data_IF_160538670950
#
_entry.id   IF_160538670950
#
_cell.length_a   1.000
_cell.length_b   1.000
_cell.length_c   1.000
_cell.angle_alpha   90.00
_cell.angle_beta   90.00
_cell.angle_gamma   90.00
#
_symmetry.space_group_name_H-M   'P 1'
#
loop_
_entity.id
_entity.type
_entity.pdbx_description
1 polymer ?
#
# COMPACT_ATOMS: atom_id res chain seq x y z
N UNK A 1 8.35 20.67 0.80
CA UNK A 1 10.06 19.95 1.67
C UNK A 1 9.59 18.89 2.70
N UNK A 2 10.55 18.00 2.40
CA UNK A 2 9.65 16.55 3.51
C UNK A 2 11.29 16.84 4.77
N UNK A 3 11.16 17.36 5.28
CA UNK A 3 11.79 16.77 7.01
C UNK A 3 11.27 15.81 7.67
N UNK A 4 12.39 14.95 7.93
CA UNK A 4 12.46 13.98 8.93
C UNK A 4 13.48 13.53 9.61
N UNK A 5 14.04 14.23 10.46
CA UNK A 5 14.62 14.06 12.02
C UNK A 5 13.74 14.61 13.03
N UNK A 6 14.69 13.82 14.30
CA UNK A 6 13.76 14.08 15.79
C UNK A 6 13.75 15.42 15.64
N UNK A 7 12.71 16.69 15.27
CA UNK A 7 12.84 18.13 15.33
C UNK A 7 12.42 17.96 17.17
N UNK A 8 13.82 19.06 17.53
CA UNK A 8 13.25 19.99 18.60
C UNK A 8 12.35 20.71 18.31
N UNK A 9 11.30 21.11 19.19
CA UNK A 9 10.37 21.30 18.65
C UNK A 9 10.97 23.30 18.63
N UNK A 10 12.06 23.78 19.55
CA UNK A 10 12.40 24.73 19.48
C UNK A 10 13.09 25.70 17.84
N UNK A 11 13.55 24.17 17.51
CA UNK A 11 14.11 24.36 16.08
C UNK A 11 13.26 24.68 14.91
N UNK A 12 11.60 23.65 14.67
CA UNK A 12 10.86 23.54 14.35
C UNK A 12 10.22 25.63 14.11
N UNK A 13 10.32 26.08 15.98
CA UNK A 13 9.41 27.38 15.86
C UNK A 13 10.24 28.19 15.08
N UNK A 14 11.47 27.80 15.50
CA UNK A 14 12.94 29.05 14.80
C UNK A 14 12.85 28.83 13.46
N UNK A 15 12.59 28.25 12.64
CA UNK A 15 12.01 27.29 11.38
C UNK A 15 10.77 28.36 10.59
N UNK A 16 10.25 28.14 11.81
CA UNK A 16 8.62 28.39 10.94
C UNK A 16 8.29 29.84 11.36
N UNK A 17 9.27 30.65 12.11
CA UNK A 17 9.21 31.85 12.37
C UNK A 17 9.44 32.92 11.10
N UNK A 18 10.81 32.00 10.49
CA UNK A 18 10.98 32.80 8.91
C UNK A 18 10.04 32.39 7.44
N UNK A 19 9.21 32.17 7.68
CA UNK A 19 8.28 31.16 6.80
C UNK A 19 6.70 32.34 6.68
N UNK A 20 6.94 33.45 7.44
CA UNK A 20 5.76 34.38 7.60
C UNK A 20 4.39 34.17 6.31
N UNK A 21 5.32 34.17 5.32
CA UNK A 21 3.78 34.05 3.70
C UNK A 21 3.32 32.63 3.71
N UNK A 22 3.82 31.81 4.34
CA UNK A 22 3.24 30.28 4.09
C UNK A 22 1.77 29.95 4.23
N UNK A 23 1.17 29.69 2.97
CA UNK A 23 -0.39 29.35 2.82
C UNK A 23 -0.35 28.18 2.91
N UNK A 24 0.28 27.05 2.71
CA UNK A 24 0.22 25.84 3.04
C UNK A 24 1.36 25.34 3.66
N UNK A 25 1.33 24.95 4.58
CA UNK A 25 1.54 24.06 5.54
C UNK A 25 1.51 22.13 5.91
N UNK A 26 2.57 21.34 5.08
CA UNK A 26 2.38 20.02 5.01
C UNK A 26 3.23 19.64 6.31
N UNK A 27 3.11 18.93 7.49
CA UNK A 27 4.06 18.61 8.42
C UNK A 27 3.41 17.00 8.79
N UNK A 28 4.67 16.36 9.13
CA UNK A 28 4.58 14.74 9.40
C UNK A 28 5.27 15.06 10.94
N UNK A 29 5.32 14.38 12.29
CA UNK A 29 5.75 14.07 13.25
C UNK A 29 5.79 12.62 13.21
N UNK A 30 6.96 12.25 13.77
CA UNK A 30 6.93 10.17 14.03
C UNK A 30 6.97 10.25 15.32
N UNK A 31 7.05 11.32 15.84
CA UNK A 31 7.58 11.32 17.32
C UNK A 31 7.15 12.30 18.61
N UNK A 32 6.81 12.66 19.50
CA UNK A 32 6.85 14.15 20.50
C UNK A 32 5.54 14.99 19.69
N UNK A 33 4.34 14.57 20.15
CA UNK A 33 3.13 15.12 19.66
C UNK A 33 3.16 16.32 20.40
N UNK A 34 2.36 17.27 19.52
CA UNK A 34 2.58 18.80 19.60
C UNK A 34 0.84 19.28 20.27
N UNK A 35 0.39 20.03 20.81
CA UNK A 35 -1.04 19.93 21.45
C UNK A 35 -2.03 20.96 20.55
N UNK A 36 -2.72 21.13 20.50
CA UNK A 36 -3.61 22.12 19.61
C UNK A 36 -3.68 23.41 19.76
N UNK A 37 -3.34 23.58 21.33
CA UNK A 37 -3.21 24.81 22.45
C UNK A 37 -1.65 25.54 21.42
N UNK A 38 -0.49 24.43 21.34
CA UNK A 38 0.64 25.43 21.39
C UNK A 38 0.89 24.50 19.67
N UNK A 39 -0.32 24.76 18.70
CA UNK A 39 0.02 24.38 17.25
C UNK A 39 -0.97 25.82 17.33
N UNK A 40 -1.86 26.36 17.59
CA UNK A 40 -2.83 27.27 17.88
C UNK A 40 -1.52 28.65 17.77
N UNK A 41 -0.79 28.61 19.12
CA UNK A 41 0.10 29.98 19.04
C UNK A 41 1.05 29.81 18.06
N UNK A 42 1.71 28.61 17.60
CA UNK A 42 2.51 28.73 16.37
C UNK A 42 2.02 29.09 15.34
N UNK A 43 0.92 28.89 15.20
CA UNK A 43 0.28 29.26 13.80
C UNK A 43 0.01 30.62 13.96
N UNK A 44 -0.74 31.37 14.92
CA UNK A 44 -1.11 32.95 15.18
C UNK A 44 -0.07 33.03 15.16
N UNK A 45 1.42 33.36 16.14
CA UNK A 45 2.56 34.14 15.87
C UNK A 45 3.32 34.28 14.79
N UNK A 46 3.30 33.41 13.94
CA UNK A 46 4.51 33.11 12.60
C UNK A 46 3.77 32.37 11.53
N UNK A 47 2.96 31.72 11.52
CA UNK A 47 2.09 31.57 10.12
C UNK A 47 0.64 32.48 9.70
N UNK A 48 0.20 33.44 10.10
CA UNK A 48 -0.75 34.35 10.14
C UNK A 48 -1.30 34.59 8.66
N UNK A 49 -0.65 33.66 7.61
CA UNK A 49 -1.30 34.00 6.39
C UNK A 49 -1.40 32.18 5.60
N UNK A 50 -1.14 31.62 6.96
CA UNK A 50 -2.09 29.79 6.62
C UNK A 50 -3.34 29.91 6.43
N UNK A 51 -3.62 29.08 5.28
CA UNK A 51 -4.78 28.63 4.65
C UNK A 51 -4.91 27.43 4.44
N UNK A 52 -4.14 26.23 4.46
CA UNK A 52 -4.09 25.00 4.20
C UNK A 52 -3.05 24.32 5.83
N UNK A 53 -4.16 23.60 5.96
CA UNK A 53 -2.79 23.02 7.21
C UNK A 53 -2.99 21.67 7.11
N UNK A 54 -2.26 20.29 6.70
CA UNK A 54 -2.30 19.38 6.77
C UNK A 54 -1.58 18.40 7.97
N UNK A 55 -1.67 18.50 8.98
CA UNK A 55 -0.67 18.02 10.03
C UNK A 55 -1.01 16.49 9.96
N UNK A 56 0.11 15.38 10.37
CA UNK A 56 0.45 13.99 10.78
C UNK A 56 0.44 13.47 11.73
N UNK A 57 0.33 12.85 12.95
CA UNK A 57 1.60 12.88 14.03
C UNK A 57 1.00 11.51 14.14
N UNK A 58 2.13 10.77 14.90
CA UNK A 58 1.84 9.40 15.70
C UNK A 58 2.96 9.80 17.34
N UNK A 59 2.19 9.21 17.80
CA UNK A 59 3.34 8.78 18.91
C UNK A 59 3.02 7.67 19.70
N UNK A 60 3.56 7.31 21.40
CA UNK A 60 3.64 5.78 22.15
C UNK A 60 3.06 6.74 23.10
N UNK A 61 2.18 6.01 23.10
CA UNK A 61 1.16 6.56 24.20
C UNK A 61 2.43 5.96 25.67
N UNK A 62 2.58 6.70 27.04
CA UNK A 62 3.14 6.38 27.84
C UNK A 62 2.56 5.01 28.87
N UNK A 63 3.69 4.22 29.24
CA UNK A 63 2.82 2.86 29.72
C UNK A 63 1.59 3.25 30.82
N UNK A 64 2.27 4.18 31.67
CA UNK A 64 1.45 4.38 33.10
C UNK A 64 0.46 5.55 32.75
N UNK A 65 -0.09 5.94 31.54
CA UNK A 65 -1.29 6.22 31.42
C UNK A 65 -2.25 5.54 30.89
N UNK A 66 -3.22 6.25 31.11
CA UNK A 66 -4.62 5.84 30.95
C UNK A 66 -5.04 6.21 29.14
N UNK A 67 -5.22 5.38 28.35
CA UNK A 67 -5.48 6.03 26.46
C UNK A 67 -6.24 6.54 26.53
N UNK A 68 -7.45 6.60 26.95
CA UNK A 68 -8.62 7.13 26.71
C UNK A 68 -8.68 8.65 27.35
N UNK A 69 -8.23 8.91 28.26
CA UNK A 69 -7.57 10.16 29.21
C UNK A 69 -6.87 10.88 28.13
N UNK A 70 -5.77 10.30 27.93
CA UNK A 70 -4.55 10.90 27.32
C UNK A 70 -5.36 10.92 25.87
N UNK A 71 -6.05 10.49 25.46
CA UNK A 71 -6.45 10.66 24.23
C UNK A 71 -7.37 12.20 23.92
N UNK A 72 -8.42 11.88 24.96
CA UNK A 72 -9.17 12.88 25.57
C UNK A 72 -8.20 14.60 25.95
N UNK A 73 -7.90 14.27 26.50
CA UNK A 73 -6.42 15.34 26.51
C UNK A 73 -5.99 16.18 25.28
N UNK A 74 -5.44 15.23 24.63
CA UNK A 74 -5.12 15.54 23.55
C UNK A 74 -5.90 16.44 22.32
N UNK A 75 -7.16 15.61 22.55
CA UNK A 75 -8.54 16.41 21.42
C UNK A 75 -8.76 17.75 21.93
N UNK A 76 -9.08 17.53 23.19
CA UNK A 76 -9.71 18.53 23.64
C UNK A 76 -9.06 20.55 23.61
N UNK A 77 -7.96 20.12 23.15
CA UNK A 77 -6.49 20.82 22.87
C UNK A 77 -6.81 21.37 21.44
N UNK A 78 -7.35 20.65 20.90
CA UNK A 78 -8.00 21.17 19.34
C UNK A 78 -9.30 21.43 19.62
N UNK A 79 -9.89 21.66 20.22
CA UNK A 79 -11.59 22.12 20.30
C UNK A 79 -11.75 23.47 20.23
N UNK A 80 -10.82 24.19 20.24
CA UNK A 80 -11.10 25.67 20.14
C UNK A 80 -11.67 26.32 19.53
N UNK A 81 -11.98 27.60 19.37
CA UNK A 81 -12.91 28.27 18.02
C UNK A 81 -11.76 28.70 17.21
N UNK A 82 -10.64 28.68 17.31
CA UNK A 82 -9.87 28.71 16.03
C UNK A 82 -9.49 27.11 15.36
N UNK A 83 -9.65 26.43 15.80
CA UNK A 83 -9.75 24.84 14.93
C UNK A 83 -11.00 24.73 13.87
N UNK A 84 -12.19 25.08 15.13
CA UNK A 84 -13.73 24.56 14.99
C UNK A 84 -14.30 25.53 13.87
N UNK A 85 -14.13 26.47 14.37
CA UNK A 85 -14.81 28.04 13.54
C UNK A 85 -13.89 28.77 12.87
N UNK A 86 -12.84 29.01 13.05
CA UNK A 86 -12.24 30.19 12.57
C UNK A 86 -11.82 29.39 11.07
N UNK A 87 -10.69 27.76 11.29
CA UNK A 87 -9.85 27.46 10.06
C UNK A 87 -10.70 26.43 9.73
N UNK A 88 -11.92 25.59 10.38
CA UNK A 88 -12.50 24.68 9.95
C UNK A 88 -11.32 22.84 9.90
N UNK A 89 -10.25 23.17 10.47
CA UNK A 89 -8.79 22.22 10.58
C UNK A 89 -9.47 21.07 11.33
N UNK A 90 -10.66 20.38 11.19
CA UNK A 90 -11.27 19.25 11.79
C UNK A 90 -9.86 18.02 12.43
N UNK A 91 -9.83 17.99 13.61
CA UNK A 91 -8.78 16.80 13.68
C UNK A 91 -9.32 14.94 14.06
N UNK A 92 -9.10 14.27 13.55
CA UNK A 92 -9.13 12.84 13.59
C UNK A 92 -7.88 12.34 14.83
N UNK A 93 -8.16 11.46 15.35
CA UNK A 93 -7.35 10.70 16.34
C UNK A 93 -7.84 9.76 16.19
N UNK A 94 -7.00 8.49 16.12
CA UNK A 94 -7.18 7.03 16.49
C UNK A 94 -5.65 6.37 17.33
N UNK A 95 -6.19 5.06 17.56
CA UNK A 95 -5.34 4.19 18.59
C UNK A 95 -5.31 2.84 17.91
N UNK A 96 -3.91 2.81 17.61
CA UNK A 96 -3.34 1.11 17.62
C UNK A 96 -2.61 0.79 17.79
N UNK A 97 -2.43 0.07 19.04
CA UNK A 97 -2.23 -0.81 19.71
C UNK A 97 -1.60 0.08 21.37
N UNK A 98 -0.66 0.61 21.14
CA UNK A 98 -0.04 1.94 22.33
C UNK A 98 0.06 2.84 21.16
N UNK A 99 -0.18 3.10 19.59
CA UNK A 99 0.21 4.40 19.45
C UNK A 99 -0.83 4.90 18.88
N UNK A 100 -0.76 6.30 19.70
CA UNK A 100 -1.83 7.51 19.27
C UNK A 100 -1.57 7.74 17.72
N UNK A 101 -2.49 8.22 17.02
CA UNK A 101 -2.10 8.62 15.35
C UNK A 101 -3.35 10.17 15.19
N UNK A 102 -2.92 11.14 14.77
CA UNK A 102 -3.93 12.43 14.77
C UNK A 102 -3.45 12.82 13.55
N UNK A 103 -4.07 13.55 12.60
CA UNK A 103 -4.39 14.09 11.24
C UNK A 103 -5.55 15.34 11.38
N UNK A 104 -5.63 16.26 10.32
CA UNK A 104 -5.89 17.20 9.97
C UNK A 104 -6.89 16.72 9.06
N UNK A 105 -8.40 16.57 8.67
CA UNK A 105 -9.29 16.55 8.05
C UNK A 105 -9.98 16.83 6.47
N UNK A 106 -8.56 17.35 5.72
CA UNK A 106 -9.10 17.96 4.20
C UNK A 106 -8.85 16.62 3.33
N UNK A 107 -8.37 15.63 3.96
CA UNK A 107 -8.88 14.55 2.61
C UNK A 107 -7.95 12.80 3.76
N UNK A 108 -9.12 12.21 4.42
CA UNK A 108 -8.69 10.71 5.08
C UNK A 108 -7.76 10.48 3.73
N UNK A 109 -6.26 9.95 4.28
CA UNK A 109 -5.23 9.24 3.71
C UNK A 109 -6.14 7.87 2.82
N UNK A 110 -5.58 7.99 1.65
CA UNK A 110 -6.44 6.76 0.87
C UNK A 110 -5.19 5.37 1.03
N UNK A 111 -4.52 5.71 2.33
CA UNK A 111 -3.44 5.07 2.71
C UNK A 111 -3.97 5.05 4.12
N UNK A 112 -4.28 4.09 4.48
CA UNK A 112 -4.37 3.49 6.16
C UNK A 112 -3.32 2.88 6.70
N UNK A 113 -2.15 3.22 7.04
CA UNK A 113 -0.94 3.01 7.29
C UNK A 113 -0.45 1.98 8.12
N UNK A 114 -2.00 1.49 9.13
CA UNK A 114 -1.13 0.68 10.30
C UNK A 114 -2.20 -0.53 9.64
N UNK A 115 -1.85 -1.64 10.23
CA UNK A 115 -1.55 -2.97 10.02
C UNK A 115 -3.01 -3.78 10.76
N UNK A 116 -3.94 -2.83 11.35
CA UNK A 116 -4.87 -3.31 12.26
C UNK A 116 -6.16 -1.91 12.55
N UNK A 117 -7.24 -2.63 12.58
CA UNK A 117 -8.10 -1.24 12.83
C UNK A 117 -8.13 -0.64 14.10
N UNK A 118 -8.23 0.39 14.27
CA UNK A 118 -7.98 1.30 15.70
C UNK A 118 -9.57 0.95 15.95
N UNK A 119 -8.63 0.64 17.96
CA UNK A 119 -10.37 0.34 18.26
C UNK A 119 -10.34 1.31 19.19
N UNK A 120 -10.33 2.80 18.42
CA UNK A 120 -10.98 3.80 19.21
C UNK A 120 -10.41 4.84 18.08
N UNK A 121 -11.50 5.97 18.03
CA UNK A 121 -11.07 6.65 16.98
C UNK A 121 -12.18 7.94 17.47
N UNK A 122 -12.26 8.90 17.28
CA UNK A 122 -12.40 10.47 17.27
C UNK A 122 -12.08 11.28 16.91
N UNK A 123 -13.23 12.48 16.27
CA UNK A 123 -12.93 13.98 15.72
C UNK A 123 -13.00 15.00 16.10
N UNK A 124 -12.87 16.08 15.88
CA UNK A 124 -12.92 16.98 16.59
C UNK A 124 -14.33 17.70 15.61
N UNK A 125 -14.48 17.16 14.45
CA UNK A 125 -15.82 17.20 13.64
C UNK A 125 -17.02 16.89 13.91
N UNK A 126 -18.15 17.62 14.51
CA UNK A 126 -19.52 16.86 14.94
C UNK A 126 -20.33 15.73 14.28
N UNK A 127 -20.01 16.23 12.85
CA UNK A 127 -20.73 15.08 11.40
C UNK A 127 -19.77 14.21 11.67
N UNK A 128 -18.29 13.65 11.90
CA UNK A 128 -17.89 12.70 11.59
C UNK A 128 -18.48 11.79 12.79
N UNK A 129 -18.04 10.64 12.14
CA UNK A 129 -18.01 9.16 13.06
C UNK A 129 -17.46 8.20 12.80
N UNK A 130 -17.21 6.80 13.55
CA UNK A 130 -16.07 5.64 12.66
C UNK A 130 -16.54 4.90 11.86
N UNK A 131 -17.95 5.09 11.68
CA UNK A 131 -18.20 4.28 10.66
C UNK A 131 -17.94 5.07 9.24
N UNK A 132 -17.95 6.05 8.93
CA UNK A 132 -16.88 7.07 7.70
C UNK A 132 -15.84 7.12 8.17
N UNK A 133 -14.72 6.89 9.40
CA UNK A 133 -13.54 6.15 8.83
C UNK A 133 -13.54 5.17 8.30
N UNK A 134 -14.14 3.95 8.72
CA UNK A 134 -14.31 3.06 8.47
C UNK A 134 -14.49 2.54 6.44
N UNK A 135 -15.52 3.47 5.95
CA UNK A 135 -15.74 3.32 4.20
C UNK A 135 -14.99 4.85 4.00
N UNK A 136 -13.92 5.28 4.49
CA UNK A 136 -12.70 5.69 3.87
C UNK A 136 -11.43 4.68 3.71
N UNK A 137 -11.52 3.82 4.21
CA UNK A 137 -10.37 2.88 4.35
C UNK A 137 -10.48 2.08 2.88
N UNK A 138 -9.43 2.25 1.75
CA UNK A 138 -9.29 1.85 0.80
C UNK A 138 -8.16 0.78 0.20
N UNK A 139 -7.49 0.14 1.46
CA UNK A 139 -6.22 -0.64 1.62
C UNK A 139 -6.15 -1.37 3.09
N UNK A 140 -6.35 -2.99 2.75
CA UNK A 140 -5.93 -3.87 4.28
C UNK A 140 -4.93 -4.34 3.77
N UNK A 141 -4.47 -4.58 4.99
CA UNK A 141 -3.34 -5.41 5.09
C UNK A 141 -3.43 -7.04 5.75
N UNK A 142 -2.74 -8.04 5.57
CA UNK A 142 -2.97 -9.72 5.85
C UNK A 142 -2.73 -9.41 7.31
N UNK A 143 -2.92 -8.54 7.91
CA UNK A 143 -2.48 -8.90 9.92
C UNK A 143 -4.30 -8.00 10.50
N UNK A 144 -4.70 -7.27 9.59
CA UNK A 144 -5.93 -6.44 9.75
C UNK A 144 -7.24 -7.36 10.37
N UNK A 145 -7.05 -9.30 10.33
CA UNK A 145 -8.19 -9.87 10.36
C UNK A 145 -7.39 -10.79 11.62
N UNK A 146 -6.15 -10.29 12.27
CA UNK A 146 -5.70 -10.95 13.02
C UNK A 146 -6.09 -10.72 14.61
N UNK A 147 -7.30 -9.89 14.35
CA UNK A 147 -8.17 -9.02 15.61
C UNK A 147 -9.66 -9.02 15.46
N UNK A 148 -10.14 -9.96 16.29
CA UNK A 148 -12.10 -9.58 16.08
C UNK A 148 -11.98 -8.45 15.46
N UNK A 149 -13.25 -7.96 14.72
CA UNK A 149 -13.40 -7.13 14.47
C UNK A 149 -14.96 -6.71 14.95
N UNK A 150 -15.62 -5.83 14.92
CA UNK A 150 -16.77 -5.41 15.34
C UNK A 150 -17.53 -6.01 13.70
N UNK A 151 -18.73 -6.72 14.27
CA UNK A 151 -19.39 -7.03 13.32
C UNK A 151 -20.64 -6.10 12.70
N UNK A 152 -20.77 -4.93 12.80
CA UNK A 152 -21.40 -3.89 12.17
C UNK A 152 -20.31 -3.45 10.79
N UNK A 153 -19.00 -3.52 10.99
CA UNK A 153 -18.19 -3.28 10.39
C UNK A 153 -18.45 -3.22 8.89
N UNK A 154 -18.40 -2.23 7.67
CA UNK A 154 -18.62 -2.10 6.50
C UNK A 154 -17.60 -1.89 5.44
N UNK A 155 -16.68 -2.40 4.91
CA UNK A 155 -15.71 -1.99 4.56
C UNK A 155 -15.93 -2.23 2.72
N UNK A 156 -16.58 -0.56 2.56
CA UNK A 156 -17.09 -0.98 0.55
C UNK A 156 -16.15 -0.27 -0.11
N UNK A 157 -15.11 0.57 0.24
CA UNK A 157 -14.22 0.92 -1.03
C UNK A 157 -12.66 0.30 -0.93
N UNK A 158 -12.80 -0.89 -0.54
CA UNK A 158 -11.60 -1.50 -0.40
C UNK A 158 -10.96 -1.70 -1.85
N UNK A 159 -9.95 -1.70 -2.48
CA UNK A 159 -9.41 -1.63 -3.69
C UNK A 159 -7.80 -1.69 -3.67
N UNK A 160 -7.49 -2.34 -2.28
CA UNK A 160 -5.98 -2.61 -2.05
C UNK A 160 -6.42 -3.72 -1.23
N UNK A 161 -5.86 -5.11 -1.12
CA UNK A 161 -6.01 -6.00 -0.23
C UNK A 161 -4.60 -7.10 -0.16
N UNK A 162 -3.64 -7.05 1.09
CA UNK A 162 -2.88 -7.56 1.33
C UNK A 162 -3.70 -8.87 2.06
N UNK A 163 -3.34 -10.20 1.70
CA UNK A 163 -3.51 -11.57 2.66
C UNK A 163 -3.14 -12.09 2.72
N UNK A 164 -2.73 -13.45 3.47
CA UNK A 164 -2.52 -14.63 3.46
C UNK A 164 -3.92 -15.62 3.63
N UNK A 165 -3.47 -16.97 2.64
CA UNK A 165 -4.46 -18.02 2.72
C UNK A 165 -3.63 -19.18 3.84
N UNK A 166 -5.04 -19.66 4.42
CA UNK A 166 -6.76 -19.51 4.20
C UNK A 166 -7.03 -18.10 4.88
N UNK A 167 -8.26 -17.66 4.24
CA UNK A 167 -8.28 -16.28 4.56
C UNK A 167 -9.42 -16.74 5.92
N UNK A 168 -9.29 -15.64 6.91
CA UNK A 168 -10.56 -15.63 8.13
C UNK A 168 -11.92 -15.14 7.80
N UNK A 169 -12.77 -15.97 8.35
CA UNK A 169 -14.06 -15.80 8.01
C UNK A 169 -14.29 -14.58 7.95
N UNK A 170 -13.67 -13.54 9.14
CA UNK A 170 -14.29 -12.29 9.17
C UNK A 170 -14.51 -11.29 8.23
N UNK A 171 -13.33 -11.33 7.11
CA UNK A 171 -13.30 -10.87 5.40
C UNK A 171 -14.47 -11.28 4.98
N UNK A 172 -15.69 -12.27 5.08
CA UNK A 172 -16.27 -12.23 4.38
C UNK A 172 -17.86 -11.73 5.03
N UNK A 173 -17.91 -11.40 6.35
CA UNK A 173 -18.53 -10.49 6.87
C UNK A 173 -18.52 -8.93 6.76
N UNK A 174 -16.78 -8.58 6.66
CA UNK A 174 -16.30 -7.20 6.69
C UNK A 174 -16.59 -6.66 5.28
N UNK A 175 -16.40 -7.45 4.30
CA UNK A 175 -16.94 -6.88 2.84
C UNK A 175 -17.54 -7.76 1.97
N UNK A 176 -18.83 -7.62 2.27
CA UNK A 176 -20.22 -7.86 1.34
C UNK A 176 -19.60 -8.12 0.05
N UNK A 177 -18.89 -7.03 -0.73
CA UNK A 177 -18.93 -7.09 -2.22
C UNK A 177 -17.29 -7.22 -1.63
N UNK A 178 -16.37 -7.15 -3.48
CA UNK A 178 -15.58 -7.04 -3.94
C UNK A 178 -15.40 -5.55 -5.22
N UNK A 179 -16.21 -5.16 -5.06
CA UNK A 179 -16.58 -3.83 -6.37
C UNK A 179 -16.00 -3.04 -6.40
N UNK A 180 -15.11 -3.37 -5.63
CA UNK A 180 -13.75 -2.05 -5.63
C UNK A 180 -12.80 -2.47 -5.66
N UNK A 181 -12.57 -3.82 -5.75
CA UNK A 181 -10.95 -4.18 -5.64
C UNK A 181 -10.33 -4.14 -6.67
N UNK A 182 -9.11 -3.46 -6.93
CA UNK A 182 -8.15 -3.48 -8.06
C UNK A 182 -7.41 -4.00 -8.16
N UNK A 183 -6.97 -4.89 -6.68
CA UNK A 183 -5.39 -4.99 -6.37
C UNK A 183 -5.06 -6.17 -5.44
N UNK A 184 -4.97 -7.16 -5.34
CA UNK A 184 -4.85 -8.65 -4.78
C UNK A 184 -3.38 -8.76 -4.35
N UNK A 185 -2.55 -8.85 -3.32
CA UNK A 185 -1.82 -9.61 -3.02
C UNK A 185 -1.69 -10.39 -1.81
N UNK A 186 -1.20 -11.55 -2.76
CA UNK A 186 -1.04 -12.81 -1.91
C UNK A 186 0.30 -13.16 -1.29
N UNK A 187 0.74 -13.18 0.00
CA UNK A 187 2.03 -12.92 0.63
C UNK A 187 2.39 -14.67 0.72
N UNK A 188 1.27 -15.15 0.96
CA UNK A 188 0.86 -16.96 1.24
C UNK A 188 -0.25 -17.99 0.70
N UNK A 189 0.44 -19.10 -0.11
CA UNK A 189 -0.95 -19.59 -0.91
C UNK A 189 0.13 -21.13 -1.27
N UNK A 190 -1.27 -22.03 -0.99
CA UNK A 190 -1.58 -23.40 -0.89
C UNK A 190 -2.43 -23.67 -1.94
N UNK A 191 -2.56 -24.85 -2.85
CA UNK A 191 -3.35 -25.05 -3.73
C UNK A 191 -4.50 -25.70 -3.10
N UNK A 192 -4.32 -25.97 -1.67
CA UNK A 192 -5.83 -26.31 -0.62
C UNK A 192 -6.55 -25.61 -0.93
N UNK A 193 -6.35 -23.90 -0.84
CA UNK A 193 -6.63 -22.87 -1.03
C UNK A 193 -7.55 -22.46 -1.91
N UNK A 194 -7.21 -23.23 -2.98
CA UNK A 194 -7.95 -22.65 -4.28
C UNK A 194 -9.37 -22.24 -4.35
N UNK A 195 -10.29 -22.90 -4.13
CA UNK A 195 -11.54 -22.52 -3.92
C UNK A 195 -11.39 -21.36 -3.25
N UNK A 196 -10.95 -21.00 -1.80
CA UNK A 196 -11.21 -19.51 -1.68
C UNK A 196 -10.76 -18.56 -2.44
N UNK A 197 -9.57 -19.15 -3.17
CA UNK A 197 -8.97 -17.94 -3.87
C UNK A 197 -10.22 -17.38 -5.36
N UNK A 198 -10.90 -18.68 -5.42
CA UNK A 198 -11.96 -18.50 -6.57
C UNK A 198 -12.84 -17.49 -6.46
N UNK A 199 -13.12 -18.10 -4.89
CA UNK A 199 -14.53 -17.50 -4.73
C UNK A 199 -14.16 -15.94 -4.15
N UNK A 200 -13.02 -15.34 -3.68
CA UNK A 200 -12.55 -14.16 -3.87
C UNK A 200 -12.86 -13.77 -5.37
N UNK A 201 -12.12 -13.72 -6.39
CA UNK A 201 -12.07 -13.46 -7.83
C UNK A 201 -13.19 -13.44 -8.03
N UNK A 202 -14.30 -14.38 -7.92
CA UNK A 202 -15.54 -14.36 -8.18
C UNK A 202 -16.41 -12.98 -7.51
N UNK A 203 -16.21 -12.62 -6.60
CA UNK A 203 -16.90 -11.43 -5.84
C UNK A 203 -15.63 -9.89 -6.40
N UNK A 204 -14.45 -10.49 -6.93
CA UNK A 204 -13.92 -9.33 -7.42
C UNK A 204 -13.96 -8.44 -8.96
N UNK A 205 -15.33 -8.30 -9.64
CA UNK A 205 -15.28 -8.01 -10.98
C UNK A 205 -14.13 -7.08 -11.61
N UNK A 206 -13.50 -6.04 -10.87
CA UNK A 206 -12.49 -5.32 -11.18
C UNK A 206 -11.34 -5.44 -10.96
N UNK A 207 -10.97 -6.53 -10.44
CA UNK A 207 -9.73 -7.13 -10.21
C UNK A 207 -8.86 -7.25 -11.53
N UNK A 208 -7.51 -6.42 -11.10
CA UNK A 208 -6.95 -5.95 -12.71
C UNK A 208 -5.58 -6.06 -11.97
N UNK A 209 -4.90 -6.45 -10.87
CA UNK A 209 -3.76 -6.57 -10.32
C UNK A 209 -3.77 -8.15 -9.17
N UNK A 210 -2.70 -8.61 -9.84
CA UNK A 210 -2.45 -10.23 -8.82
C UNK A 210 -0.92 -9.99 -8.37
N UNK A 211 -0.69 -10.07 -6.95
CA UNK A 211 0.49 -9.99 -6.37
C UNK A 211 1.09 -11.12 -5.91
N UNK A 212 1.57 -12.22 -5.86
CA UNK A 212 1.82 -12.91 -5.50
C UNK A 212 3.61 -12.74 -4.66
N UNK A 213 3.66 -12.60 -3.60
CA UNK A 213 5.02 -12.56 -2.72
C UNK A 213 4.68 -13.91 -1.59
N UNK A 214 5.19 -14.95 -2.24
CA UNK A 214 5.31 -16.31 -1.71
C UNK A 214 6.29 -15.76 -0.60
N UNK A 215 6.00 -16.40 0.99
CA UNK A 215 7.53 -16.39 1.76
C UNK A 215 8.53 -17.89 1.33
N UNK A 216 9.48 -17.57 1.95
CA UNK A 216 10.73 -18.63 1.60
C UNK A 216 10.75 -20.02 1.59
N UNK A 217 9.66 -20.62 2.04
CA UNK A 217 9.52 -21.76 1.91
C UNK A 217 8.71 -22.77 1.33
N UNK A 218 7.81 -21.84 0.38
CA UNK A 218 7.00 -23.02 -0.50
C UNK A 218 7.16 -22.79 -2.17
N UNK A 219 7.25 -23.67 -2.87
CA UNK A 219 7.12 -24.11 -4.30
C UNK A 219 6.11 -23.16 -4.40
N UNK A 220 6.50 -22.26 -6.03
CA UNK A 220 4.99 -21.72 -6.49
C UNK A 220 4.41 -22.66 -7.41
N UNK A 221 2.83 -22.47 -6.67
CA UNK A 221 1.75 -23.28 -7.02
C UNK A 221 1.87 -23.20 -8.42
N UNK A 222 2.06 -23.77 -9.33
CA UNK A 222 1.40 -23.30 -11.01
C UNK A 222 -0.56 -23.84 -11.29
N UNK A 223 -0.68 -24.26 -10.24
CA UNK A 223 -2.51 -24.01 -9.98
C UNK A 223 -2.89 -23.00 -10.21
N UNK A 224 -2.13 -21.61 -9.70
CA UNK A 224 -2.67 -20.22 -10.04
C UNK A 224 -2.80 -20.19 -11.11
N UNK A 225 -1.98 -20.16 -12.32
CA UNK A 225 -2.31 -20.32 -13.68
C UNK A 225 -3.27 -20.64 -14.46
N UNK A 226 -4.07 -21.71 -13.63
CA UNK A 226 -5.27 -22.20 -14.07
C UNK A 226 -6.46 -21.57 -13.95
N UNK A 227 -6.77 -20.38 -13.22
CA UNK A 227 -7.41 -19.46 -12.37
C UNK A 227 -7.86 -18.38 -13.78
N UNK A 228 -9.10 -18.67 -14.18
CA UNK A 228 -10.02 -17.97 -15.29
C UNK A 228 -10.44 -16.43 -14.54
N UNK A 229 -9.52 -15.63 -14.61
CA UNK A 229 -10.21 -14.16 -14.07
C UNK A 229 -9.79 -13.32 -15.35
N UNK A 230 -10.77 -12.59 -15.88
CA UNK A 230 -10.81 -12.25 -17.74
C UNK A 230 -10.15 -10.72 -17.20
N UNK A 231 -10.71 -10.34 -15.80
CA UNK A 231 -10.34 -8.70 -15.87
C UNK A 231 -8.72 -8.57 -15.11
N UNK A 232 -7.99 -9.75 -14.83
CA UNK A 232 -6.65 -9.33 -14.61
C UNK A 232 -5.76 -9.56 -15.42
N UNK A 233 -5.02 -8.48 -15.80
CA UNK A 233 -4.12 -8.60 -16.89
C UNK A 233 -2.66 -7.70 -16.42
N UNK A 234 -2.39 -7.95 -15.02
CA UNK A 234 -1.17 -7.73 -14.35
C UNK A 234 -0.89 -8.70 -13.69
N UNK A 235 0.56 -9.71 -13.55
CA UNK A 235 0.74 -10.30 -12.61
C UNK A 235 2.05 -9.78 -12.31
N UNK A 236 2.01 -9.75 -10.83
CA UNK A 236 3.63 -9.84 -10.14
C UNK A 236 4.20 -10.81 -9.35
N UNK A 237 5.57 -11.38 -9.74
CA UNK A 237 6.34 -12.65 -8.49
C UNK A 237 7.39 -11.61 -7.99
N UNK A 238 7.26 -10.48 -7.90
CA UNK A 238 9.14 -10.33 -7.78
C UNK A 238 9.75 -10.65 -6.41
N UNK A 239 8.77 -10.82 -4.87
CA UNK A 239 9.12 -11.20 -4.10
C UNK A 239 9.03 -12.59 -3.72
N UNK A 240 9.04 -13.07 -4.68
CA UNK A 240 9.53 -14.82 -4.25
C UNK A 240 10.98 -15.09 -4.59
N UNK A 241 11.56 -16.21 -3.67
CA UNK A 241 12.77 -16.30 -3.58
C UNK A 241 12.65 -17.61 -4.65
N UNK A 242 11.84 -17.24 -5.52
CA UNK A 242 11.67 -18.41 -6.74
C UNK A 242 11.77 -17.65 -7.79
N UNK A 243 12.39 -18.54 -8.63
CA UNK A 243 12.65 -18.16 -10.04
C UNK A 243 12.51 -19.20 -10.87
N UNK A 244 11.42 -18.92 -12.31
CA UNK A 244 11.05 -19.22 -12.67
C UNK A 244 11.98 -19.76 -13.67
N UNK A 245 11.98 -21.13 -13.55
CA UNK A 245 12.73 -22.10 -15.16
C UNK A 245 12.19 -22.36 -16.13
N UNK A 246 12.55 -22.52 -17.34
CA UNK A 246 11.86 -23.13 -18.78
C UNK A 246 10.58 -23.36 -18.75
N UNK A 247 10.38 -24.62 -17.88
CA UNK A 247 9.17 -25.34 -18.09
C UNK A 247 8.10 -24.54 -17.15
N UNK A 248 8.34 -24.04 -16.23
CA UNK A 248 7.20 -22.75 -15.40
C UNK A 248 7.23 -21.77 -16.09
N UNK A 249 7.72 -21.39 -16.93
CA UNK A 249 7.98 -19.94 -17.94
C UNK A 249 6.64 -20.53 -19.34
N UNK A 250 6.67 -21.72 -19.30
CA UNK A 250 6.07 -22.24 -20.71
C UNK A 250 4.35 -22.57 -20.32
N UNK A 251 4.71 -23.12 -19.12
CA UNK A 251 3.53 -23.87 -18.50
C UNK A 251 2.58 -22.73 -17.95
N UNK A 252 3.60 -21.50 -17.93
CA UNK A 252 3.07 -19.92 -17.47
C UNK A 252 2.32 -19.58 -18.41
N UNK A 253 3.08 -19.66 -19.67
CA UNK A 253 2.51 -18.58 -21.46
C UNK A 253 1.46 -19.74 -21.91
N UNK A 254 1.30 -21.44 -21.34
CA UNK A 254 0.00 -21.35 -21.47
C UNK A 254 -0.96 -21.81 -21.03
N UNK A 255 -0.97 -20.98 -20.39
CA UNK A 255 -1.85 -20.74 -18.62
C UNK A 255 -2.62 -19.70 -19.15
N UNK A 256 -4.23 -20.33 -18.94
CA UNK A 256 -5.40 -18.85 -19.01
C UNK A 256 -4.67 -17.61 -18.44
N UNK A 257 -4.46 -17.29 -17.20
CA UNK A 257 -3.56 -15.94 -17.04
C UNK A 257 -2.25 -15.96 -17.20
N UNK A 258 -1.53 -16.39 -18.31
CA UNK A 258 -0.50 -15.98 -18.66
C UNK A 258 -0.74 -15.62 -20.47
N UNK A 259 -2.25 -16.08 -20.73
CA UNK A 259 -2.50 -15.74 -22.01
C UNK A 259 -3.13 -14.54 -22.12
N UNK A 260 -3.49 -14.09 -21.04
CA UNK A 260 -4.62 -12.79 -20.84
C UNK A 260 -3.62 -11.47 -20.06
N UNK A 261 -2.83 -11.63 -19.71
CA UNK A 261 -2.09 -10.66 -19.29
C UNK A 261 -0.99 -9.85 -20.13
N UNK A 262 -0.97 -9.00 -20.03
CA UNK A 262 -0.42 -7.50 -20.68
C UNK A 262 0.61 -7.30 -20.03
N UNK A 263 0.95 -7.43 -18.49
CA UNK A 263 2.25 -6.86 -18.02
C UNK A 263 2.73 -8.29 -17.28
N UNK A 264 3.78 -8.46 -17.38
CA UNK A 264 4.23 -8.97 -16.56
C UNK A 264 5.36 -9.13 -15.63
N UNK A 265 5.74 -9.52 -14.19
CA UNK A 265 6.63 -9.20 -13.44
C UNK A 265 7.60 -10.54 -12.64
N UNK A 266 8.81 -11.12 -13.06
CA UNK A 266 9.21 -12.22 -12.92
C UNK A 266 10.77 -12.02 -12.22
N UNK A 267 11.11 -12.94 -11.45
CA UNK A 267 12.09 -13.61 -11.37
C UNK A 267 12.24 -14.96 -12.10
N UNK A 268 13.67 -14.58 -12.74
CA UNK A 268 13.93 -16.29 -13.89
C UNK A 268 15.44 -16.51 -13.77
N UNK A 269 15.69 -18.18 -13.80
CA UNK A 269 16.59 -18.57 -13.43
C UNK A 269 17.67 -18.16 -14.69
N UNK A 270 17.59 -18.13 -16.01
CA UNK A 270 18.00 -17.57 -16.81
C UNK A 270 17.59 -16.79 -17.93
N UNK A 271 18.53 -16.72 -19.33
CA UNK A 271 18.03 -15.17 -20.35
C UNK A 271 17.03 -16.10 -21.71
N UNK A 272 16.91 -17.46 -21.44
CA UNK A 272 16.21 -17.66 -22.38
C UNK A 272 14.68 -17.88 -22.18
N UNK A 273 14.33 -18.11 -20.75
CA UNK A 273 12.83 -17.68 -19.67
C UNK A 273 12.63 -16.32 -20.31
N UNK A 274 13.04 -15.01 -20.60
CA UNK A 274 12.91 -14.09 -21.20
C UNK A 274 12.53 -14.30 -22.53
N UNK A 275 12.75 -14.57 -23.55
CA UNK A 275 12.99 -14.86 -25.10
C UNK A 275 11.75 -15.98 -24.95
N UNK A 276 11.07 -17.09 -23.83
CA UNK A 276 9.87 -17.88 -24.14
C UNK A 276 9.15 -17.48 -23.40
N UNK A 277 8.86 -16.07 -22.44
CA UNK A 277 7.62 -15.45 -21.95
C UNK A 277 7.50 -14.02 -23.12
N UNK A 278 8.19 -13.56 -23.70
CA UNK A 278 8.04 -12.59 -24.96
C UNK A 278 7.61 -12.89 -26.14
N UNK A 279 8.07 -14.82 -26.71
CA UNK A 279 7.69 -15.21 -27.94
C UNK A 279 6.53 -15.89 -27.63
N UNK A 280 6.15 -16.20 -26.89
CA UNK A 280 4.45 -16.78 -26.32
C UNK A 280 3.51 -16.44 -26.05
N UNK A 281 3.79 -15.12 -24.89
CA UNK A 281 2.65 -14.38 -24.45
C UNK A 281 2.17 -13.79 -25.37
N UNK A 282 0.91 -13.91 -25.95
CA UNK A 282 0.36 -12.94 -27.07
C UNK A 282 -0.27 -11.52 -26.71
N UNK A 283 -0.54 -11.20 -25.83
CA UNK A 283 -1.06 -9.86 -25.12
C UNK A 283 -0.21 -9.63 -24.35
N UNK A 284 1.06 -9.69 -23.99
CA UNK A 284 2.31 -9.15 -23.56
C UNK A 284 2.71 -7.41 -24.11
N UNK A 285 2.20 -7.13 -22.91
CA UNK A 285 2.85 -5.22 -23.50
C UNK A 285 3.57 -5.06 -22.61
N UNK A 286 4.48 -4.93 -21.79
CA UNK A 286 5.49 -5.03 -20.46
C UNK A 286 5.67 -5.91 -20.09
N UNK A 287 7.39 -6.34 -19.87
CA UNK A 287 7.66 -7.67 -18.97
C UNK A 287 9.06 -6.80 -18.27
N UNK A 288 8.65 -6.89 -17.02
CA UNK A 288 9.80 -6.39 -15.93
C UNK A 288 10.38 -7.83 -15.34
N UNK A 289 11.95 -7.74 -15.48
CA UNK A 289 12.58 -9.59 -15.27
C UNK A 289 13.86 -8.96 -14.05
N UNK A 290 14.16 -9.93 -13.45
CA UNK A 290 15.27 -9.80 -12.75
C UNK A 290 15.73 -11.73 -12.96
N UNK A 291 16.63 -11.87 -13.99
CA UNK A 291 17.83 -12.73 -14.20
C UNK A 291 18.41 -13.32 -13.76
N UNK A 292 18.95 -14.25 -12.69
CA UNK A 292 19.65 -14.67 -11.81
C UNK A 292 20.81 -15.82 -12.38
N UNK A 293 20.85 -15.37 -13.96
CA UNK A 293 21.92 -16.37 -14.38
C UNK A 293 23.55 -15.22 -14.23
N UNK A 294 24.03 -16.10 -13.20
CA UNK A 294 25.90 -15.62 -13.19
C UNK A 294 26.48 -15.47 -14.71
N UNK A 295 26.04 -13.76 -15.32
CA UNK A 295 27.07 -13.84 -16.52
C UNK A 295 28.11 -13.11 -15.60
N UNK A 296 28.97 -14.00 -16.38
CA UNK A 296 30.56 -13.52 -16.03
C UNK A 296 31.14 -12.02 -16.76
N UNK A 297 30.12 -11.36 -17.56
CA UNK A 297 29.88 -10.32 -17.81
C UNK A 297 28.70 -9.41 -17.55
N UNK A 298 28.95 -7.94 -17.73
CA UNK A 298 27.87 -7.00 -17.02
C UNK A 298 26.56 -7.10 -17.64
N UNK A 299 25.42 -6.63 -16.92
CA UNK A 299 24.07 -6.59 -17.18
C UNK A 299 23.92 -5.75 -18.76
N UNK A 300 24.97 -5.12 -19.06
CA UNK A 300 25.01 -4.50 -20.36
C UNK A 300 24.97 -5.56 -21.59
N UNK A 301 25.88 -6.37 -21.27
CA UNK A 301 25.70 -7.78 -22.41
C UNK A 301 24.40 -8.46 -22.34
N UNK A 302 23.46 -8.50 -21.43
CA UNK A 302 22.08 -9.07 -21.06
C UNK A 302 21.08 -7.78 -21.85
N UNK A 303 21.23 -6.68 -22.15
CA UNK A 303 20.52 -5.64 -22.50
C UNK A 303 20.55 -6.29 -24.15
N UNK A 304 22.24 -5.62 -24.35
CA UNK A 304 22.53 -6.17 -25.71
C UNK A 304 21.99 -7.48 -26.62
N UNK A 305 22.12 -8.30 -25.56
CA UNK A 305 21.87 -9.57 -26.29
C UNK A 305 20.39 -9.77 -26.83
N UNK A 306 19.29 -9.16 -25.44
CA UNK A 306 18.02 -9.35 -25.72
C UNK A 306 17.91 -8.30 -26.98
N UNK A 307 18.42 -7.47 -26.93
CA UNK A 307 18.43 -6.72 -28.16
C UNK A 307 18.75 -7.07 -29.55
N UNK A 308 19.70 -7.96 -29.56
CA UNK A 308 20.13 -8.33 -30.85
C UNK A 308 19.10 -9.91 -31.07
N UNK A 309 18.80 -10.28 -29.92
CA UNK A 309 17.59 -11.67 -30.27
C UNK A 309 16.08 -11.09 -30.34
N UNK A 310 15.64 -10.17 -29.38
CA UNK A 310 13.88 -9.70 -29.81
C UNK A 310 13.79 -8.83 -30.86
N UNK A 311 12.59 -8.64 -31.33
CA UNK A 311 11.64 -8.23 -32.41
C UNK A 311 12.45 -6.70 -32.44
N UNK A 312 12.64 -5.84 -33.31
CA UNK A 312 12.83 -4.46 -33.30
C UNK A 312 11.69 -3.55 -33.14
N UNK A 313 10.74 -4.13 -32.45
CA UNK A 313 9.32 -3.33 -31.95
C UNK A 313 9.68 -3.20 -30.28
N UNK A 314 10.87 -4.91 -29.79
CA UNK A 314 10.85 -4.45 -28.48
C UNK A 314 11.40 -3.55 -27.78
N UNK A 315 11.36 -2.76 -27.41
CA UNK A 315 12.18 -1.46 -26.66
C UNK A 315 12.59 -2.43 -25.06
N UNK A 316 13.96 -2.58 -25.09
CA UNK A 316 14.92 -2.97 -24.01
C UNK A 316 15.43 -1.81 -23.26
N UNK A 317 15.17 -2.11 -21.91
CA UNK A 317 15.55 -0.98 -20.90
C UNK A 317 16.09 -1.46 -19.36
N UNK A 318 17.13 -0.98 -18.24
CA UNK A 318 17.62 -1.13 -17.41
C UNK A 318 16.29 -0.68 -16.36
N UNK A 319 16.38 -1.73 -15.41
CA UNK A 319 15.47 -1.19 -14.35
C UNK A 319 16.00 -0.36 -13.79
N UNK A 320 15.69 1.52 -13.18
CA UNK A 320 16.39 1.95 -12.35
C UNK A 320 16.57 1.51 -11.00
N UNK A 321 15.65 1.16 -10.50
CA UNK A 321 15.05 0.61 -9.29
C UNK A 321 16.23 -0.98 -8.12
N UNK A 322 16.57 -1.18 -9.48
CA UNK A 322 16.98 -3.08 -9.18
C UNK A 322 19.01 -3.25 -10.39
N UNK A 323 19.43 -3.71 -9.63
CA UNK A 323 21.06 -3.61 -10.03
C UNK A 323 20.46 -4.93 -11.03
N UNK A 324 19.86 -5.73 -10.98
CA UNK A 324 19.85 -6.94 -12.03
C UNK A 324 18.37 -6.80 -13.15
N UNK A 325 18.03 -5.86 -12.46
CA UNK A 325 16.30 -5.64 -13.46
C UNK A 325 16.75 -5.50 -15.11
N UNK A 326 15.61 -5.81 -15.97
CA UNK A 326 15.87 -5.58 -17.10
C UNK A 326 13.47 -5.25 -16.92
N UNK A 327 13.62 -4.46 -18.38
CA UNK A 327 12.14 -3.98 -18.56
C UNK A 327 12.20 -4.01 -20.02
N UNK A 328 11.20 -4.69 -20.65
CA UNK A 328 10.82 -5.16 -22.09
C UNK A 328 9.76 -4.45 -22.51
N UNK A 329 9.40 -3.60 -23.22
CA UNK A 329 7.88 -3.10 -23.71
C UNK A 329 8.02 -3.79 -25.44
N UNK A 330 6.73 -3.77 -25.60
CA UNK A 330 6.18 -5.25 -26.92
C UNK A 330 5.40 -3.85 -27.52
#
# INVERSE_FOLDING_TARGET
>A
MFVSHIFDLSKMVLFLENLSNLRHLNITFSKNMINGYQWEQIIHNYLFKLKIFELRMRDEIPTNQNIEDYMNQLLDSFQSSFWINEHQWFIHCYIVDRTIRLFTSSKFPSYYPDQKLPRIWKSTNPNDNQQTLYRSITTINAKYFEQPIPSDICLSQIKDITMNFPLHDQIWSAISNFNSLSTINVLSYNDAYQSELRNLFDRAPKLHYLNINQDYSLPLQTSLFKCIKPSIHSLICFKMNHCLNEEECLLFCDSPLGMQCHTCSFNVTNRHCIINLVKNMINLQALHIYCHEKLKGNRVELIQWLKDDLASTCFVTKDPDSTNGVRIWM
#
